data_IF_326494737332
#
_entry.id   IF_326494737332
#
_cell.length_a   1.000
_cell.length_b   1.000
_cell.length_c   1.000
_cell.angle_alpha   90.00
_cell.angle_beta   90.00
_cell.angle_gamma   90.00
#
_symmetry.space_group_name_H-M   'P 1'
#
loop_
_entity.id
_entity.type
_entity.pdbx_description
1 polymer ?
#
# COMPACT_ATOMS: atom_id res chain seq x y z
N UNK A 1 -4.61 1.62 24.62
CA UNK A 1 -5.12 0.93 23.27
C UNK A 1 -4.67 1.95 22.47
N UNK A 2 -3.77 2.05 21.64
CA UNK A 2 -3.67 2.86 20.42
C UNK A 2 -4.69 2.20 19.71
N UNK A 3 -5.29 3.29 18.99
CA UNK A 3 -6.63 3.63 18.27
C UNK A 3 -5.71 3.40 16.97
N UNK A 4 -5.70 2.46 16.18
CA UNK A 4 -5.09 2.42 14.60
C UNK A 4 -5.64 4.07 14.17
N UNK A 5 -5.25 4.78 13.97
CA UNK A 5 -5.99 6.44 13.47
C UNK A 5 -5.89 5.75 11.91
N UNK A 6 -6.81 5.82 11.03
CA UNK A 6 -7.20 5.94 9.66
C UNK A 6 -5.69 6.64 8.90
N UNK A 7 -5.33 6.24 7.80
CA UNK A 7 -4.00 6.94 7.62
C UNK A 7 -3.69 6.34 6.10
N UNK A 8 -2.87 7.80 5.51
CA UNK A 8 -2.86 7.58 3.93
C UNK A 8 -1.68 8.21 3.88
N UNK A 9 -0.92 7.52 2.52
CA UNK A 9 0.43 7.80 1.91
C UNK A 9 0.26 8.23 0.57
N UNK A 10 0.56 8.90 -0.07
CA UNK A 10 0.54 9.59 -1.58
C UNK A 10 1.96 9.30 -2.14
N UNK A 11 2.80 8.80 -3.09
CA UNK A 11 3.88 9.31 -3.72
C UNK A 11 4.02 8.52 -5.17
N UNK A 12 4.97 9.19 -5.34
CA UNK A 12 5.57 8.25 -7.04
C UNK A 12 6.46 7.04 -6.89
N UNK A 13 5.97 6.43 -7.90
CA UNK A 13 7.12 5.28 -8.02
C UNK A 13 6.89 4.75 -9.23
N UNK A 14 8.62 3.90 -9.71
CA UNK A 14 8.81 3.85 -10.87
C UNK A 14 9.08 2.11 -11.61
N UNK A 15 8.44 1.27 -11.96
CA UNK A 15 8.88 0.26 -12.11
C UNK A 15 9.46 -0.09 -13.86
N UNK A 16 10.51 0.71 -14.24
CA UNK A 16 10.69 0.45 -15.69
C UNK A 16 12.31 0.79 -15.96
N UNK A 17 12.93 0.57 -16.40
CA UNK A 17 14.22 0.92 -17.16
C UNK A 17 14.25 1.80 -18.89
N UNK A 18 14.40 2.80 -18.77
CA UNK A 18 14.66 3.66 -17.86
C UNK A 18 13.70 4.02 -16.60
N UNK A 19 13.97 5.14 -15.57
CA UNK A 19 13.23 4.96 -14.96
C UNK A 19 12.53 6.39 -14.91
N UNK A 20 10.58 5.86 -15.31
CA UNK A 20 10.10 7.15 -15.61
C UNK A 20 9.02 7.28 -14.49
N UNK A 21 8.86 8.26 -14.04
CA UNK A 21 7.85 8.73 -12.85
C UNK A 21 6.65 8.73 -13.22
N UNK A 22 5.96 7.89 -13.90
CA UNK A 22 4.75 7.56 -14.73
C UNK A 22 3.61 7.29 -13.69
N UNK A 23 4.00 6.49 -12.37
CA UNK A 23 2.57 5.75 -11.49
C UNK A 23 2.90 6.51 -10.24
N UNK A 24 1.46 7.33 -9.81
CA UNK A 24 1.53 7.71 -8.69
C UNK A 24 1.02 6.50 -7.80
N UNK A 25 0.80 6.23 -6.36
CA UNK A 25 0.57 4.67 -5.10
C UNK A 25 -0.25 6.26 -4.71
N UNK A 26 -1.32 5.73 -3.98
CA UNK A 26 -2.05 6.01 -2.39
C UNK A 26 -2.37 4.82 -2.04
N UNK A 27 -1.86 4.98 -0.55
CA UNK A 27 -1.60 3.47 0.36
C UNK A 27 -2.66 4.17 1.06
N UNK A 28 -4.03 3.35 1.86
CA UNK A 28 -5.11 4.10 2.71
C UNK A 28 -5.16 3.33 3.61
N UNK A 29 -4.93 3.16 5.13
CA UNK A 29 -5.19 1.77 6.01
C UNK A 29 -6.58 2.81 6.46
N UNK A 30 -7.47 1.83 6.55
CA UNK A 30 -8.91 2.60 7.06
C UNK A 30 -9.35 0.96 8.19
N UNK A 31 -9.94 1.49 9.61
CA UNK A 31 -10.36 0.38 10.32
C UNK A 31 -9.51 -1.26 10.34
N UNK A 32 -8.00 -0.85 10.44
CA UNK A 32 -6.70 -2.25 10.24
C UNK A 32 -7.17 -2.35 8.64
N UNK A 33 -8.09 -1.94 7.41
CA UNK A 33 -8.29 -2.63 6.42
C UNK A 33 -6.65 -1.63 5.23
N UNK A 34 -6.36 -2.56 4.77
CA UNK A 34 -5.05 -2.07 3.72
C UNK A 34 -6.09 -1.38 2.26
N UNK A 35 -5.87 -0.59 2.05
CA UNK A 35 -6.35 -0.60 0.19
C UNK A 35 -5.21 0.34 -0.48
N UNK A 36 -4.55 -0.10 -1.91
CA UNK A 36 -3.66 0.28 -2.69
C UNK A 36 -4.11 0.25 -4.04
N UNK A 37 -3.44 1.88 -4.46
CA UNK A 37 -4.13 2.12 -5.37
C UNK A 37 -2.74 2.25 -6.30
N UNK A 38 -2.93 2.14 -7.71
CA UNK A 38 -1.74 2.28 -8.77
C UNK A 38 -2.66 3.05 -9.83
N UNK A 39 -1.81 4.30 -10.36
CA UNK A 39 -2.27 4.94 -11.59
C UNK A 39 -0.76 5.11 -12.42
N UNK A 40 -0.97 4.76 -13.77
CA UNK A 40 -0.44 4.82 -14.75
C UNK A 40 -0.56 6.10 -15.53
N UNK A 41 -0.32 7.45 -15.07
CA UNK A 41 -0.45 8.79 -15.70
C UNK A 41 -0.32 8.92 -17.16
N UNK A 42 0.44 7.69 -17.90
CA UNK A 42 0.96 8.08 -19.23
C UNK A 42 -0.55 7.26 -20.03
N UNK A 43 -0.31 5.82 -19.60
CA UNK A 43 -1.69 5.09 -20.32
C UNK A 43 -3.26 5.66 -19.75
N UNK A 44 -3.28 6.22 -18.40
CA UNK A 44 -4.50 6.71 -17.89
C UNK A 44 -5.70 5.38 -17.56
N UNK A 45 -4.31 4.30 -17.08
CA UNK A 45 -4.84 3.12 -16.20
C UNK A 45 -4.71 3.58 -14.87
N UNK A 46 -5.44 2.71 -14.14
CA UNK A 46 -5.64 2.95 -12.79
C UNK A 46 -6.56 1.60 -12.65
N UNK A 47 -5.56 0.69 -10.94
CA UNK A 47 -5.27 -0.09 -10.69
C UNK A 47 -5.75 -0.05 -9.27
N UNK A 48 -7.04 -0.73 -8.59
CA UNK A 48 -7.20 -0.48 -7.06
C UNK A 48 -7.47 -1.83 -6.31
N UNK A 49 -7.02 -2.01 -5.30
CA UNK A 49 -7.94 -3.20 -4.64
C UNK A 49 -9.00 -2.91 -3.94
N UNK A 50 -9.41 -3.58 -3.20
CA UNK A 50 -10.64 -3.44 -2.43
C UNK A 50 -9.79 -3.31 -0.66
N UNK A 51 -10.84 -3.04 0.22
CA UNK A 51 -9.96 -3.05 1.87
C UNK A 51 -9.89 -4.59 1.88
N UNK A 52 -8.49 -5.07 2.28
CA UNK A 52 -7.66 -5.59 2.20
C UNK A 52 -7.50 -6.04 4.15
N UNK A 53 -8.03 -7.25 4.26
CA UNK A 53 -7.52 -7.45 5.79
C UNK A 53 -6.91 -8.21 6.32
N UNK A 54 -6.11 -8.06 7.49
CA UNK A 54 -4.67 -8.38 7.37
C UNK A 54 -5.27 -10.52 7.52
N UNK A 55 -6.06 -10.99 7.98
CA UNK A 55 -6.80 -12.07 7.79
C UNK A 55 -6.73 -13.29 6.79
N UNK A 56 -6.42 -12.54 6.01
CA UNK A 56 -6.79 -13.06 4.42
C UNK A 56 -5.38 -12.91 3.45
N UNK A 57 -4.47 -12.23 4.52
CA UNK A 57 -2.68 -12.55 4.10
C UNK A 57 -1.83 -12.73 4.54
N UNK A 58 -1.73 -12.57 5.74
CA UNK A 58 -0.83 -12.66 6.72
C UNK A 58 -0.88 -13.99 7.46
N UNK A 59 -0.27 -14.50 7.00
CA UNK A 59 -0.41 -16.45 7.96
C UNK A 59 1.31 -16.29 9.04
N UNK A 60 1.28 -17.20 9.65
CA UNK A 60 2.19 -17.90 10.67
C UNK A 60 3.54 -18.01 9.30
N UNK A 61 3.75 -18.44 8.33
CA UNK A 61 4.75 -18.39 7.65
C UNK A 61 5.62 -16.95 6.77
N UNK A 62 4.80 -15.63 7.09
CA UNK A 62 5.17 -14.64 6.01
C UNK A 62 4.73 -13.24 7.57
N UNK A 63 4.42 -13.83 8.52
CA UNK A 63 4.09 -12.78 9.69
C UNK A 63 5.99 -12.75 10.26
N UNK A 64 6.34 -11.24 10.32
CA UNK A 64 7.27 -11.25 10.92
C UNK A 64 7.33 -10.93 12.08
N UNK A 65 7.89 -11.79 13.70
CA UNK A 65 7.62 -10.98 14.79
C UNK A 65 7.37 -10.29 15.66
N UNK A 66 9.07 -9.79 15.30
CA UNK A 66 9.43 -8.34 15.61
C UNK A 66 9.58 -7.17 14.34
N UNK A 67 8.79 -7.57 14.23
CA UNK A 67 9.21 -6.24 13.04
C UNK A 67 8.32 -5.34 13.46
N UNK A 68 9.25 -3.83 14.00
CA UNK A 68 9.04 -2.50 14.43
C UNK A 68 8.90 -1.60 13.21
N UNK A 69 8.14 -0.40 13.49
CA UNK A 69 8.42 0.55 12.85
C UNK A 69 10.15 1.08 12.75
N UNK A 70 10.61 1.22 11.64
CA UNK A 70 12.10 2.19 11.70
C UNK A 70 11.64 3.80 12.70
N UNK A 71 12.72 3.67 13.46
CA UNK A 71 13.15 5.49 13.70
C UNK A 71 13.41 6.11 12.90
#
# INVERSE_FOLDING_TARGET
>A
MESLSDSQVEGLTVFASPPKATYRYDISLKGEKVNTLLEDRSRKIRWQTGFLIKEDYATVANVFGDASAAY
#
